data_IF_645125101012
#
_entry.id   IF_645125101012
#
_cell.length_a   1.000
_cell.length_b   1.000
_cell.length_c   1.000
_cell.angle_alpha   90.00
_cell.angle_beta   90.00
_cell.angle_gamma   90.00
#
_symmetry.space_group_name_H-M   'P 1'
#
loop_
_entity.id
_entity.type
_entity.pdbx_description
1 polymer ?
#
# COMPACT_ATOMS: atom_id res chain seq x y z
N UNK A 1 -12.77 -23.62 8.89
CA UNK A 1 -13.05 -22.41 8.56
C UNK A 1 -12.23 -21.79 7.45
N UNK A 2 -12.86 -20.97 6.52
CA UNK A 2 -12.50 -20.05 5.41
C UNK A 2 -12.27 -18.73 5.28
N UNK A 3 -11.00 -18.58 4.58
CA UNK A 3 -11.44 -17.28 4.24
C UNK A 3 -11.08 -16.75 2.63
N UNK A 4 -11.38 -15.70 2.02
CA UNK A 4 -11.61 -15.81 0.86
C UNK A 4 -10.28 -14.83 0.43
N UNK A 5 -9.06 -14.90 -0.70
CA UNK A 5 -8.47 -14.01 -0.35
C UNK A 5 -8.92 -12.59 -1.61
N UNK A 6 -8.39 -11.41 -1.42
CA UNK A 6 -9.04 -10.08 -1.55
C UNK A 6 -7.93 -9.32 -2.36
N UNK A 7 -6.77 -9.90 -2.36
CA UNK A 7 -6.07 -9.79 -3.78
C UNK A 7 -5.09 -10.91 -3.98
N UNK A 8 -4.14 -11.08 -5.55
CA UNK A 8 -3.82 -11.93 -5.60
C UNK A 8 -1.86 -12.00 -4.83
N UNK A 9 -2.09 -13.90 -4.31
CA UNK A 9 -0.76 -14.16 -3.36
C UNK A 9 -0.12 -14.89 -3.74
N UNK A 10 1.54 -14.98 -3.13
CA UNK A 10 2.47 -15.45 -3.84
C UNK A 10 2.45 -16.67 -2.59
N UNK A 11 2.56 -18.21 -3.19
CA UNK A 11 3.14 -19.43 -2.42
C UNK A 11 4.24 -19.36 -2.07
N UNK A 12 4.71 -19.77 -0.94
CA UNK A 12 5.82 -20.29 -0.83
C UNK A 12 6.94 -21.15 -1.79
N UNK A 13 6.06 -22.39 -2.53
CA UNK A 13 6.96 -22.77 -3.94
C UNK A 13 6.96 -22.10 -4.85
N UNK A 14 6.30 -20.87 -4.98
CA UNK A 14 6.08 -19.55 -6.06
C UNK A 14 4.99 -19.51 -6.78
N UNK A 15 4.36 -20.57 -6.42
CA UNK A 15 2.65 -20.43 -7.33
C UNK A 15 1.62 -19.27 -6.84
N UNK A 16 1.82 -18.35 -7.74
CA UNK A 16 0.49 -17.08 -7.34
C UNK A 16 -0.80 -17.91 -7.40
N UNK A 17 -1.50 -17.72 -5.77
CA UNK A 17 -2.74 -17.69 -5.15
C UNK A 17 -3.88 -16.71 -6.37
N UNK A 18 -4.62 -16.92 -7.10
CA UNK A 18 -5.23 -15.81 -7.66
C UNK A 18 -5.92 -15.05 -6.18
N UNK A 19 -6.65 -13.87 -6.49
CA UNK A 19 -7.75 -12.81 -5.80
C UNK A 19 -9.59 -14.22 -6.27
N UNK A 20 -9.80 -14.56 -4.68
CA UNK A 20 -11.18 -14.65 -4.99
C UNK A 20 -10.40 -16.60 -4.45
N UNK A 21 -9.78 -16.71 -4.36
CA UNK A 21 -8.74 -18.06 -3.64
C UNK A 21 -9.61 -18.58 -2.52
N UNK A 22 -10.34 -19.47 -2.19
CA UNK A 22 -10.78 -19.84 -0.46
C UNK A 22 -9.78 -20.31 -0.20
N UNK A 23 -9.19 -20.30 1.17
CA UNK A 23 -8.13 -20.96 2.06
C UNK A 23 -8.88 -21.37 3.18
N UNK A 24 -8.71 -22.74 3.21
CA UNK A 24 -9.31 -23.43 4.22
C UNK A 24 -8.19 -24.12 5.15
N UNK A 25 -8.73 -23.46 6.32
CA UNK A 25 -7.11 -23.62 7.39
C UNK A 25 -7.64 -23.05 8.85
N UNK A 26 -7.37 -23.82 9.37
CA UNK A 26 -7.60 -23.20 11.14
C UNK A 26 -7.38 -21.99 11.41
N UNK A 27 -6.44 -21.53 11.08
CA UNK A 27 -5.93 -20.25 10.83
C UNK A 27 -6.58 -18.99 10.15
N UNK A 28 -6.86 -19.38 9.00
CA UNK A 28 -7.43 -18.82 7.91
C UNK A 28 -7.89 -17.05 8.29
N UNK A 29 -8.78 -17.19 9.20
CA UNK A 29 -8.78 -15.89 9.85
C UNK A 29 -7.40 -14.79 10.58
N UNK A 30 -6.62 -15.15 9.99
CA UNK A 30 -5.44 -14.43 10.13
C UNK A 30 -5.16 -13.38 9.03
N UNK A 31 -5.48 -14.04 8.10
CA UNK A 31 -5.78 -13.85 6.91
C UNK A 31 -6.43 -12.34 6.75
N UNK A 32 -7.27 -12.41 7.29
CA UNK A 32 -8.62 -11.60 7.45
C UNK A 32 -8.21 -10.07 8.52
N UNK A 33 -7.49 -10.61 9.20
CA UNK A 33 -6.80 -9.68 10.55
C UNK A 33 -5.87 -8.55 9.91
N UNK A 34 -5.09 -9.70 9.19
CA UNK A 34 -3.85 -8.63 7.96
C UNK A 34 -4.37 -7.78 6.42
N UNK A 35 -5.83 -8.04 6.46
CA UNK A 35 -6.12 -7.37 5.65
C UNK A 35 -6.04 -8.15 3.94
N UNK A 36 -5.34 -9.33 4.24
CA UNK A 36 -5.19 -10.07 2.78
C UNK A 36 -6.62 -10.93 2.13
N UNK A 37 -7.52 -11.19 3.43
CA UNK A 37 -8.62 -11.87 2.67
C UNK A 37 -10.12 -11.22 3.19
N UNK A 38 -10.80 -12.03 3.49
CA UNK A 38 -12.72 -11.94 3.74
C UNK A 38 -12.65 -13.09 4.06
N UNK A 39 -13.53 -13.09 5.38
CA UNK A 39 -13.99 -14.65 5.85
C UNK A 39 -15.22 -14.93 4.60
N UNK A 40 -15.23 -16.46 4.48
CA UNK A 40 -15.67 -16.77 3.38
C UNK A 40 -16.47 -17.99 4.04
N UNK A 41 -16.85 -18.11 5.82
CA UNK A 41 -18.05 -18.61 6.53
C UNK A 41 -18.28 -17.88 7.61
N UNK A 42 -19.32 -18.26 8.44
CA UNK A 42 -19.57 -17.61 10.02
C UNK A 42 -18.26 -17.97 10.97
N UNK A 43 -17.42 -19.33 10.69
CA UNK A 43 -16.89 -19.56 11.68
C UNK A 43 -15.24 -18.71 11.78
N UNK A 44 -14.85 -18.27 10.44
CA UNK A 44 -14.10 -17.37 10.46
C UNK A 44 -14.41 -16.17 10.85
N UNK A 45 -15.44 -15.30 10.33
CA UNK A 45 -15.90 -14.37 10.45
C UNK A 45 -15.86 -14.03 12.28
N UNK A 46 -16.19 -15.00 12.77
CA UNK A 46 -16.14 -14.94 14.07
C UNK A 46 -15.07 -15.00 15.34
N UNK A 47 -14.25 -15.95 14.47
CA UNK A 47 -12.96 -15.77 14.42
C UNK A 47 -11.87 -14.78 14.58
N UNK A 48 -12.36 -14.52 13.40
CA UNK A 48 -11.73 -12.99 13.13
C UNK A 48 -11.71 -11.63 13.76
N UNK A 49 -13.50 -11.72 14.32
CA UNK A 49 -13.59 -10.60 15.02
C UNK A 49 -13.41 -9.17 15.00
N UNK A 50 -13.36 -8.85 13.79
CA UNK A 50 -13.21 -7.54 12.93
C UNK A 50 -14.32 -6.86 12.42
N UNK A 51 -14.85 -5.56 12.79
CA UNK A 51 -15.86 -4.72 12.44
C UNK A 51 -15.51 -5.65 10.72
N UNK A 52 -16.73 -4.74 9.48
CA UNK A 52 -16.38 -4.57 8.02
C UNK A 52 -15.76 -3.24 8.00
N UNK A 53 -15.95 -2.00 8.77
CA UNK A 53 -15.59 -1.10 8.47
C UNK A 53 -13.71 -0.80 8.43
N UNK A 54 -13.24 -1.84 10.11
CA UNK A 54 -11.64 -2.30 10.25
C UNK A 54 -11.47 -2.96 9.00
N UNK A 55 -12.28 -3.96 8.49
CA UNK A 55 -11.59 -5.10 7.71
C UNK A 55 -11.53 -3.96 6.56
N UNK A 56 -11.82 -3.35 6.14
CA UNK A 56 -11.95 -2.19 4.86
C UNK A 56 -10.52 -1.41 5.09
N UNK A 57 -10.66 -0.80 5.84
CA UNK A 57 -8.98 -0.24 6.70
C UNK A 57 -7.90 -1.23 6.20
N UNK A 58 -7.80 -2.01 6.79
CA UNK A 58 -7.25 -3.05 6.98
C UNK A 58 -6.24 -4.10 5.74
N UNK A 59 -7.67 -3.78 4.72
CA UNK A 59 -7.24 -3.93 3.28
C UNK A 59 -6.87 -3.46 2.69
N UNK A 60 -7.47 -1.67 2.95
CA UNK A 60 -6.49 -0.67 2.57
C UNK A 60 -4.90 -0.46 2.70
N UNK A 61 -4.34 -0.74 3.30
CA UNK A 61 -3.24 -0.72 4.43
C UNK A 61 -2.41 -2.27 3.71
N UNK A 62 -3.16 -3.35 4.00
CA UNK A 62 -2.21 -4.45 3.21
C UNK A 62 -2.22 -4.00 1.78
N UNK A 63 -2.85 -3.75 0.77
CA UNK A 63 -2.80 -3.05 -0.39
C UNK A 63 -1.77 -2.31 -1.17
N UNK A 64 -1.60 -0.98 0.05
CA UNK A 64 -0.23 -0.26 -0.16
C UNK A 64 1.06 -0.88 0.12
N UNK A 65 0.78 -1.45 1.42
CA UNK A 65 2.07 -2.44 1.51
C UNK A 65 2.49 -3.85 0.59
N UNK A 66 1.79 -4.14 0.10
CA UNK A 66 1.90 -5.29 -0.79
C UNK A 66 2.65 -4.33 -2.39
N UNK A 67 2.32 -3.20 -2.45
CA UNK A 67 2.85 -2.00 -3.50
C UNK A 67 4.10 -1.52 -2.86
N UNK A 68 4.63 -1.81 -1.64
CA UNK A 68 5.57 -1.06 -1.10
C UNK A 68 6.26 0.43 -0.87
N UNK A 69 4.65 0.96 -0.74
CA UNK A 69 4.26 2.03 -0.64
C UNK A 69 4.62 2.45 1.34
N UNK A 70 5.46 3.97 1.18
CA UNK A 70 5.48 3.45 2.76
C UNK A 70 4.67 4.35 3.54
N UNK A 71 4.41 3.92 5.25
CA UNK A 71 3.19 4.26 5.90
C UNK A 71 2.80 5.86 5.89
N UNK A 72 3.98 7.08 5.83
CA UNK A 72 4.02 8.20 5.96
C UNK A 72 3.33 8.88 4.05
N UNK A 73 3.13 7.98 3.11
CA UNK A 73 3.32 8.08 2.04
C UNK A 73 1.36 7.74 1.62
N UNK A 74 1.30 7.16 2.83
CA UNK A 74 -0.42 6.73 2.08
C UNK A 74 -1.43 7.61 2.16
N UNK A 75 -1.15 9.00 2.31
CA UNK A 75 -2.62 9.88 2.11
C UNK A 75 -1.99 10.23 0.17
N UNK A 76 -1.07 10.73 0.13
CA UNK A 76 -0.43 11.00 -0.62
C UNK A 76 -0.64 9.94 -2.25
N UNK A 77 -0.35 8.74 -1.78
CA UNK A 77 -1.32 7.62 -2.65
C UNK A 77 -2.20 7.18 -3.03
N UNK A 78 -3.51 7.24 -1.84
CA UNK A 78 -4.53 7.46 -1.70
C UNK A 78 -5.34 8.85 -2.53
N UNK A 79 -5.06 9.89 -1.89
CA UNK A 79 -5.24 11.30 -2.88
C UNK A 79 -4.68 11.00 -4.81
N UNK A 80 -4.17 10.13 -4.78
CA UNK A 80 -3.74 9.98 -6.28
C UNK A 80 -2.91 11.38 -7.01
N UNK A 81 -1.79 11.99 -5.56
CA UNK A 81 -0.69 12.58 -5.70
C UNK A 81 0.91 11.64 -5.92
N UNK A 82 1.09 10.12 -5.52
CA UNK A 82 1.75 9.88 -5.93
C UNK A 82 1.31 8.08 -6.61
N UNK A 83 1.65 7.55 -7.35
CA UNK A 83 1.82 6.24 -7.65
C UNK A 83 2.73 5.30 -7.35
N UNK A 84 3.51 5.31 -6.97
CA UNK A 84 4.45 4.85 -6.22
C UNK A 84 6.12 5.09 -6.00
N UNK A 85 7.12 4.29 -6.08
CA UNK A 85 8.60 4.65 -6.16
C UNK A 85 8.78 4.25 -7.58
N UNK A 86 10.11 5.27 -8.06
CA UNK A 86 11.04 4.52 -8.99
C UNK A 86 12.06 3.66 -8.24
N UNK A 87 12.87 3.27 -8.92
CA UNK A 87 14.08 1.94 -8.22
C UNK A 87 15.39 2.98 -7.25
N UNK A 88 15.57 4.14 -7.58
CA UNK A 88 16.03 4.69 -7.14
C UNK A 88 15.32 5.28 -5.96
N UNK A 89 14.09 5.16 -5.32
CA UNK A 89 13.09 5.48 -4.10
C UNK A 89 12.71 6.93 -4.36
N UNK A 90 12.86 7.60 -5.55
CA UNK A 90 12.17 8.99 -5.82
C UNK A 90 10.55 8.56 -6.09
N UNK A 91 9.57 9.52 -5.96
CA UNK A 91 8.23 9.34 -6.08
C UNK A 91 8.46 9.27 -7.13
N UNK A 92 7.02 8.90 -7.85
CA UNK A 92 6.67 8.21 -9.02
C UNK A 92 5.02 9.59 -8.91
N UNK A 93 5.28 10.80 -10.00
CA UNK A 93 4.15 11.28 -9.53
C UNK A 93 2.57 11.14 -10.29
N UNK A 94 1.61 11.02 -9.30
CA UNK A 94 -0.19 10.57 -9.45
C UNK A 94 -0.63 11.89 -10.34
N UNK A 95 -1.44 11.44 -10.85
CA UNK A 95 -2.85 12.03 -11.50
C UNK A 95 -3.00 13.59 -11.09
N UNK A 96 -2.77 13.47 -9.69
CA UNK A 96 -3.19 14.74 -8.84
C UNK A 96 -1.86 15.47 -8.48
N UNK A 97 -0.71 15.51 -8.25
CA UNK A 97 0.75 15.44 -8.53
C UNK A 97 0.15 17.23 -8.47
N UNK A 98 0.69 18.34 -7.98
CA UNK A 98 1.25 19.53 -8.03
C UNK A 98 2.19 20.16 -7.70
N UNK A 99 3.22 20.67 -9.03
CA UNK A 99 4.94 20.67 -8.79
C UNK A 99 4.69 21.58 -7.94
N UNK A 100 5.45 21.47 -6.77
CA UNK A 100 5.57 22.96 -6.02
C UNK A 100 6.22 23.74 -6.93
N UNK A 101 5.44 24.82 -6.48
CA UNK A 101 6.04 26.52 -6.83
C UNK A 101 7.29 26.60 -6.02
N UNK A 102 8.39 26.68 -6.39
CA UNK A 102 9.54 27.31 -6.02
C UNK A 102 9.59 28.94 -5.51
N UNK A 103 9.38 29.27 -3.97
CA UNK A 103 9.59 30.46 -3.71
C UNK A 103 10.80 30.82 -4.38
N UNK A 104 10.94 32.19 -4.99
CA UNK A 104 11.94 33.02 -5.39
C UNK A 104 13.23 33.07 -4.65
N UNK A 105 13.09 32.87 -2.93
CA UNK A 105 14.00 32.70 -2.11
C UNK A 105 14.89 31.82 -2.19
N UNK A 106 14.11 30.41 -2.44
CA UNK A 106 14.35 28.78 -2.39
C UNK A 106 15.65 28.77 -3.82
N UNK A 107 15.32 29.57 -4.96
CA UNK A 107 15.56 29.36 -6.35
C UNK A 107 16.81 30.49 -6.25
N UNK A 108 16.92 31.15 -5.54
CA UNK A 108 18.58 32.24 -5.45
C UNK A 108 19.23 31.60 -4.21
N UNK A 109 18.97 30.97 -3.41
CA UNK A 109 19.44 29.59 -2.42
C UNK A 109 20.41 28.94 -3.16
N UNK A 110 19.46 28.03 -4.58
CA UNK A 110 20.16 27.45 -5.12
C UNK A 110 20.83 27.61 -6.49
N UNK A 111 20.64 28.71 -6.57
CA UNK A 111 21.83 29.34 -7.85
C UNK A 111 23.07 29.81 -6.66
N UNK A 112 22.69 30.43 -5.61
CA UNK A 112 24.31 30.42 -4.95
C UNK A 112 24.96 28.94 -4.28
N UNK A 113 24.47 28.10 -4.10
CA UNK A 113 25.06 27.04 -4.17
C UNK A 113 26.16 26.01 -5.37
N UNK A 114 24.78 26.53 -6.76
CA UNK A 114 25.75 26.25 -7.64
C UNK A 114 26.72 27.08 -8.18
N UNK A 115 26.71 28.20 -7.54
CA UNK A 115 28.11 29.08 -7.77
C UNK A 115 29.41 29.06 -6.94
N UNK A 116 29.03 28.29 -6.07
CA UNK A 116 29.70 27.67 -4.79
C UNK A 116 30.46 26.90 -4.95
N UNK A 117 30.01 25.94 -5.88
CA UNK A 117 30.47 24.27 -6.15
C UNK A 117 30.97 24.01 -7.59
N UNK A 118 30.99 25.27 -8.24
CA UNK A 118 31.11 25.15 -9.88
C UNK A 118 32.64 25.61 -10.11
N UNK A 119 33.47 25.33 -8.97
CA UNK A 119 34.79 25.70 -9.18
C UNK A 119 35.88 24.28 -8.92
#
# INVERSE_FOLDING_TARGET
>A
MKARLVLPQHHVDGHLMPEGTVIDHPKAYMLVRMGSAEPADSECEVAAGVSPERRRELQRKYRMADRGIHPEDYEAFESGQMKGYNHDGSWIPGSNYVEPELDPVDVAKLELLEQMLGD
#
